data_IF_113430603846
#
_entry.id   IF_113430603846
#
_cell.length_a   1.000
_cell.length_b   1.000
_cell.length_c   1.000
_cell.angle_alpha   90.00
_cell.angle_beta   90.00
_cell.angle_gamma   90.00
#
_symmetry.space_group_name_H-M   'P 1'
#
loop_
_entity.id
_entity.type
_entity.pdbx_description
1 polymer ?
#
# COMPACT_ATOMS: atom_id res chain seq x y z
N UNK A 1 -30.25 13.94 -2.50
CA UNK A 1 -29.23 15.30 -1.81
C UNK A 1 -28.67 15.60 -2.65
N UNK A 2 -27.15 14.66 -3.02
CA UNK A 2 -26.23 15.35 -3.65
C UNK A 2 -26.34 14.81 -5.01
N UNK A 3 -26.95 13.86 -5.61
CA UNK A 3 -27.60 14.02 -7.00
C UNK A 3 -28.15 14.81 -7.61
N UNK A 4 -29.02 15.64 -6.78
CA UNK A 4 -29.66 17.15 -7.63
C UNK A 4 -28.69 18.06 -7.29
N UNK A 5 -27.96 18.45 -6.13
CA UNK A 5 -26.95 19.37 -6.58
C UNK A 5 -26.31 19.43 -7.22
N UNK A 6 -25.15 17.85 -7.19
CA UNK A 6 -24.64 17.72 -8.66
C UNK A 6 -24.89 18.13 -10.21
N UNK A 7 -26.04 17.94 -10.28
CA UNK A 7 -27.17 18.30 -11.60
C UNK A 7 -27.55 19.90 -11.20
N UNK A 8 -28.16 20.01 -10.80
CA UNK A 8 -27.63 22.08 -10.41
C UNK A 8 -26.42 22.69 -11.01
N UNK A 9 -25.11 22.12 -10.47
CA UNK A 9 -23.44 22.39 -10.92
C UNK A 9 -23.80 22.06 -11.89
N UNK A 10 -24.42 21.49 -12.80
CA UNK A 10 -23.79 20.92 -14.27
C UNK A 10 -22.31 20.20 -13.77
N UNK A 11 -22.60 19.36 -12.25
CA UNK A 11 -21.69 17.99 -12.57
C UNK A 11 -22.18 16.61 -12.90
N UNK A 12 -21.95 15.63 -13.29
CA UNK A 12 -22.27 14.28 -13.69
C UNK A 12 -21.56 13.38 -12.82
N UNK A 13 -22.58 12.44 -12.12
CA UNK A 13 -21.86 11.79 -11.81
C UNK A 13 -21.74 10.29 -11.92
N UNK A 14 -20.28 9.56 -11.97
CA UNK A 14 -20.07 8.46 -12.68
C UNK A 14 -20.80 7.41 -12.19
N UNK A 15 -21.63 6.32 -11.90
CA UNK A 15 -22.84 5.40 -11.34
C UNK A 15 -21.71 4.11 -11.37
N UNK A 16 -20.42 3.88 -12.05
CA UNK A 16 -19.53 2.62 -12.22
C UNK A 16 -18.34 2.97 -11.03
N UNK A 17 -18.28 4.27 -10.70
CA UNK A 17 -17.30 4.44 -9.81
C UNK A 17 -17.84 4.70 -8.28
N UNK A 18 -18.86 5.10 -8.11
CA UNK A 18 -19.94 5.02 -7.61
C UNK A 18 -20.20 4.49 -6.93
N UNK A 19 -19.81 3.83 -5.16
CA UNK A 19 -20.07 2.43 -4.96
C UNK A 19 -20.52 2.68 -3.03
N UNK A 20 -21.21 1.97 -2.64
CA UNK A 20 -21.27 2.42 -1.10
C UNK A 20 -21.01 1.37 -0.24
N UNK A 21 -19.33 1.84 0.87
CA UNK A 21 -19.14 0.83 1.62
C UNK A 21 -19.65 0.79 2.86
N UNK A 22 -20.32 -0.29 3.70
CA UNK A 22 -21.10 -0.26 4.86
C UNK A 22 -19.78 -0.66 6.27
N UNK A 23 -19.71 0.88 6.57
CA UNK A 23 -18.50 0.20 8.16
C UNK A 23 -19.22 0.46 9.01
N UNK A 24 -19.54 -0.73 9.27
CA UNK A 24 -20.25 -0.98 10.84
C UNK A 24 -19.64 -0.84 12.02
N UNK A 25 -19.70 0.34 12.85
CA UNK A 25 -18.87 -0.22 13.88
C UNK A 25 -20.15 -0.57 14.98
N UNK A 26 -19.32 -1.94 15.72
CA UNK A 26 -19.65 -2.73 17.01
C UNK A 26 -21.38 -2.24 17.76
N UNK A 27 -21.00 -1.21 17.41
CA UNK A 27 -22.65 -0.46 17.93
C UNK A 27 -24.02 -0.56 17.51
N UNK A 28 -24.02 -0.65 16.07
CA UNK A 28 -25.39 -0.17 15.08
C UNK A 28 -25.46 -1.46 14.47
N UNK A 29 -25.21 -3.02 14.98
CA UNK A 29 -25.26 -3.96 14.15
C UNK A 29 -26.60 -5.03 13.80
N UNK A 30 -27.89 -4.23 14.18
CA UNK A 30 -28.94 -4.77 13.82
C UNK A 30 -29.90 -3.81 12.74
N UNK A 31 -29.81 -3.07 11.84
CA UNK A 31 -30.70 -2.11 10.84
C UNK A 31 -30.26 -1.71 9.90
N UNK A 32 -28.80 -1.87 9.24
CA UNK A 32 -28.11 -1.21 8.28
C UNK A 32 -28.13 -1.92 7.26
N UNK A 33 -28.36 -3.45 7.09
CA UNK A 33 -28.05 -3.95 6.18
C UNK A 33 -28.98 -4.61 4.59
N UNK A 34 -30.06 -3.78 4.74
CA UNK A 34 -31.27 -3.70 4.05
C UNK A 34 -31.61 -2.20 3.28
N UNK A 35 -30.41 -1.15 3.72
CA UNK A 35 -30.69 -0.15 3.00
C UNK A 35 -30.19 -0.26 1.43
N UNK A 36 -30.76 0.22 0.46
CA UNK A 36 -31.15 0.61 -0.86
C UNK A 36 -30.44 1.99 -0.74
N UNK A 37 -29.08 1.32 -1.43
CA UNK A 37 -28.82 3.63 -1.79
C UNK A 37 -28.68 3.72 -3.10
N UNK A 38 -29.63 4.99 -3.52
CA UNK A 38 -29.86 5.23 -4.73
C UNK A 38 -28.72 6.42 -5.41
N UNK A 39 -28.80 6.79 -6.62
CA UNK A 39 -27.89 7.76 -6.91
C UNK A 39 -28.50 7.97 -8.54
N UNK A 40 -29.64 9.00 -8.36
CA UNK A 40 -30.45 9.38 -8.69
C UNK A 40 -31.46 8.22 -9.53
N UNK A 41 -31.94 7.81 -10.44
CA UNK A 41 -32.21 6.79 -10.94
C UNK A 41 -31.80 5.17 -10.88
N UNK A 42 -30.48 5.21 -10.27
CA UNK A 42 -29.59 4.01 -10.52
C UNK A 42 -29.49 3.72 -9.13
N UNK A 43 -29.89 2.53 -8.72
CA UNK A 43 -29.01 1.51 -7.49
C UNK A 43 -27.47 1.75 -7.23
N UNK A 44 -26.99 1.87 -6.38
CA UNK A 44 -25.64 2.22 -6.10
C UNK A 44 -25.35 0.96 -5.42
N UNK A 45 -24.56 0.04 -5.92
CA UNK A 45 -23.63 -1.04 -5.70
C UNK A 45 -22.87 -1.32 -4.57
N UNK A 46 -23.76 -2.23 -2.98
CA UNK A 46 -22.86 -2.14 -2.02
C UNK A 46 -21.45 -3.10 -2.11
N UNK A 47 -20.76 -2.56 -1.83
CA UNK A 47 -19.12 -3.41 -1.80
C UNK A 47 -18.92 -3.24 -0.63
N UNK A 48 -18.31 -4.85 -0.29
CA UNK A 48 -16.83 -4.60 1.06
C UNK A 48 -15.61 -3.70 1.26
N UNK A 49 -15.15 -3.61 -0.12
CA UNK A 49 -13.69 -3.39 -0.79
C UNK A 49 -13.70 -2.52 -1.42
N UNK A 50 -13.31 -1.21 -1.19
CA UNK A 50 -13.65 0.09 -1.96
C UNK A 50 -11.67 0.57 -1.59
N UNK A 51 -11.09 1.52 -2.76
CA UNK A 51 -10.24 2.17 -3.05
C UNK A 51 -10.69 3.68 -2.93
N UNK A 52 -10.46 4.31 -2.06
CA UNK A 52 -10.19 5.20 -1.77
C UNK A 52 -9.02 6.49 -1.57
N UNK A 53 -8.48 7.09 -2.40
CA UNK A 53 -7.26 7.70 -2.00
C UNK A 53 -6.24 7.11 -2.34
N UNK A 54 -6.17 5.89 -3.10
CA UNK A 54 -5.18 4.99 -3.10
C UNK A 54 -5.32 3.98 -1.80
N UNK A 55 -5.96 4.16 -1.10
CA UNK A 55 -6.17 3.41 0.00
C UNK A 55 -7.04 2.74 0.05
N UNK A 56 -7.15 1.22 0.20
CA UNK A 56 -8.22 0.10 -0.09
C UNK A 56 -9.13 0.14 1.84
N UNK A 57 -9.83 0.40 1.60
CA UNK A 57 -11.13 0.39 2.53
C UNK A 57 -12.11 -0.55 2.56
N UNK A 58 -11.77 -1.79 3.94
CA UNK A 58 -12.75 -2.73 3.91
C UNK A 58 -13.28 -2.80 4.99
N UNK A 59 -14.58 -3.20 5.45
CA UNK A 59 -15.72 -3.42 6.20
C UNK A 59 -14.74 -3.86 7.75
N UNK A 60 -14.06 -4.51 7.13
CA UNK A 60 -13.30 -5.30 8.43
C UNK A 60 -11.94 -4.43 8.55
N UNK A 61 -11.38 -3.51 9.86
CA UNK A 61 -10.61 -2.90 9.93
C UNK A 61 -8.99 -3.88 9.92
N UNK A 62 -8.88 -5.39 10.73
CA UNK A 62 -7.86 -6.27 10.66
C UNK A 62 -7.37 -6.23 9.16
N UNK A 63 -8.41 -6.66 8.45
CA UNK A 63 -8.18 -6.30 7.39
C UNK A 63 -7.70 -5.61 6.33
N UNK A 64 -8.50 -4.52 6.64
CA UNK A 64 -7.73 -3.48 5.51
C UNK A 64 -6.58 -3.20 5.64
N UNK A 65 -5.84 -3.60 7.01
CA UNK A 65 -4.33 -2.96 7.16
C UNK A 65 -3.73 -3.74 6.17
N UNK A 66 -3.87 -5.50 6.39
CA UNK A 66 -2.82 -6.45 5.93
C UNK A 66 -3.20 -6.00 4.14
N UNK A 67 -4.28 -6.08 4.10
CA UNK A 67 -4.40 -5.14 2.36
C UNK A 67 -3.69 -3.81 1.70
N UNK A 68 -3.73 -3.54 2.62
CA UNK A 68 -3.03 -1.68 1.79
C UNK A 68 -1.34 -2.56 2.48
N UNK A 69 -0.81 -2.91 3.29
CA UNK A 69 0.39 -2.88 3.40
C UNK A 69 1.39 -3.89 2.22
N UNK A 70 0.05 -5.03 2.03
CA UNK A 70 0.44 -6.07 0.51
C UNK A 70 0.21 -5.26 -0.98
N UNK A 71 -0.41 -4.14 -1.16
CA UNK A 71 -0.78 -3.71 -1.99
C UNK A 71 0.52 -2.33 -2.39
N UNK A 72 1.12 -1.51 -1.01
CA UNK A 72 1.88 -1.06 -1.27
C UNK A 72 3.43 -1.81 -1.11
N UNK A 73 3.32 -3.06 -0.59
CA UNK A 73 4.76 -3.59 -0.93
C UNK A 73 5.08 -4.31 -2.80
N UNK A 74 3.45 -4.68 -3.17
CA UNK A 74 3.26 -4.89 -5.09
C UNK A 74 3.68 -3.58 -5.49
N UNK A 75 2.79 -2.10 -5.03
CA UNK A 75 3.88 -0.86 -5.90
C UNK A 75 5.07 -0.73 -5.50
N UNK A 76 5.76 -0.84 -4.58
CA UNK A 76 6.87 -0.59 -4.34
C UNK A 76 8.20 -1.93 -5.17
N UNK A 77 7.62 -2.99 -5.30
CA UNK A 77 8.29 -3.83 -6.21
C UNK A 77 8.35 -3.54 -7.77
N UNK A 78 7.05 -2.83 -8.09
CA UNK A 78 6.63 -2.37 -9.43
C UNK A 78 7.74 -1.54 -9.41
N UNK A 79 8.46 -0.26 -8.43
CA UNK A 79 8.34 0.80 -8.43
C UNK A 79 10.33 0.17 -8.37
N UNK A 80 10.63 -0.81 -7.68
CA UNK A 80 11.73 -1.01 -7.69
C UNK A 80 11.98 -1.43 -9.05
N UNK A 81 11.57 -2.44 -9.74
CA UNK A 81 11.59 -3.19 -11.12
C UNK A 81 11.74 -2.07 -11.92
N UNK A 82 11.36 -0.82 -12.21
CA UNK A 82 11.08 0.06 -12.90
C UNK A 82 12.47 0.62 -13.01
N UNK A 83 13.03 0.56 -11.61
CA UNK A 83 14.94 1.09 -11.96
C UNK A 83 15.68 0.47 -12.30
N UNK A 84 15.37 -0.58 -12.35
CA UNK A 84 16.35 -1.83 -12.68
C UNK A 84 17.12 -1.56 -13.98
N UNK A 85 16.76 -1.04 -15.13
CA UNK A 85 17.47 -0.38 -16.32
C UNK A 85 18.09 0.66 -15.73
N UNK A 86 18.20 1.58 -14.81
CA UNK A 86 18.49 2.74 -14.54
C UNK A 86 20.10 1.57 -13.46
N UNK A 87 20.12 1.16 -13.52
CA UNK A 87 20.88 0.19 -12.63
C UNK A 87 20.62 0.16 -11.12
N UNK A 88 19.77 0.00 -10.58
CA UNK A 88 18.85 -0.14 -9.18
C UNK A 88 19.11 -1.89 -9.21
N UNK A 89 20.00 -2.48 -8.84
CA UNK A 89 20.36 -3.76 -8.94
C UNK A 89 21.81 -4.23 -8.08
N UNK A 90 22.45 -5.23 -7.59
CA UNK A 90 23.40 -5.87 -7.08
C UNK A 90 24.62 -5.98 -8.24
N UNK A 91 24.45 -6.23 -8.75
CA UNK A 91 25.94 -6.74 -9.48
C UNK A 91 26.01 -5.94 -10.99
N UNK A 92 26.95 -4.89 -10.77
CA UNK A 92 27.19 -4.09 -12.23
C UNK A 92 26.75 -3.21 -11.84
N UNK A 93 26.17 -2.63 -10.63
CA UNK A 93 25.08 -1.77 -10.50
C UNK A 93 25.59 -0.10 -10.51
N UNK A 94 24.31 0.98 -10.07
CA UNK A 94 25.21 1.87 -9.37
C UNK A 94 25.54 1.58 -7.85
N UNK A 95 26.79 2.71 -7.48
CA UNK A 95 27.00 2.92 -6.20
C UNK A 95 25.85 2.75 -5.04
N UNK A 96 26.30 2.08 -4.14
CA UNK A 96 25.36 1.55 -2.88
C UNK A 96 24.78 2.95 -2.89
N UNK A 97 25.23 4.35 -2.56
CA UNK A 97 24.75 5.57 -2.01
C UNK A 97 23.65 6.01 -3.24
N UNK A 98 23.84 5.64 -4.13
CA UNK A 98 23.05 6.28 -5.11
C UNK A 98 21.87 5.51 -5.00
N UNK A 99 22.07 4.05 -4.73
CA UNK A 99 20.78 3.11 -4.98
C UNK A 99 20.43 3.08 -3.59
N UNK A 100 20.56 3.51 -2.74
CA UNK A 100 19.67 3.84 -1.12
C UNK A 100 19.18 5.37 -1.20
N UNK A 101 19.53 6.05 -2.53
CA UNK A 101 18.91 7.85 -2.17
C UNK A 101 17.72 7.27 -3.21
N UNK A 102 17.72 6.24 -4.38
CA UNK A 102 17.20 6.25 -5.30
C UNK A 102 15.81 5.21 -4.48
N UNK A 103 15.65 4.49 -3.43
CA UNK A 103 15.39 3.56 -2.59
C UNK A 103 14.33 4.79 -1.54
N UNK A 104 15.47 5.97 -0.76
CA UNK A 104 14.65 6.90 -0.40
C UNK A 104 13.55 7.65 -1.15
N UNK A 105 13.61 8.13 -1.93
CA UNK A 105 13.14 8.78 -3.32
C UNK A 105 11.85 8.16 -3.98
N UNK A 106 12.04 6.82 -4.20
CA UNK A 106 11.07 6.28 -5.37
C UNK A 106 10.13 5.19 -4.41
N UNK A 107 11.26 4.71 -3.63
CA UNK A 107 10.61 3.06 -3.22
C UNK A 107 9.95 3.47 -2.04
N UNK A 108 10.45 3.94 -0.83
CA UNK A 108 10.27 4.46 0.70
C UNK A 108 8.83 5.11 0.41
N UNK A 109 8.41 6.19 -0.16
CA UNK A 109 7.47 7.23 -0.07
C UNK A 109 6.04 5.77 -0.58
N UNK A 110 6.68 5.40 -1.52
CA UNK A 110 5.49 4.51 -2.14
C UNK A 110 5.09 2.83 -1.25
N UNK A 111 5.98 2.61 -0.64
CA UNK A 111 5.67 1.56 0.93
C UNK A 111 5.20 2.09 1.44
N UNK A 112 5.50 2.77 2.04
CA UNK A 112 4.80 4.39 3.26
C UNK A 112 3.39 4.43 3.15
N UNK A 113 3.03 4.83 2.03
CA UNK A 113 2.38 5.88 1.85
C UNK A 113 0.89 5.11 2.49
N UNK A 114 0.06 5.82 2.88
CA UNK A 114 -1.16 5.81 3.87
C UNK A 114 -1.10 5.15 5.20
N UNK A 115 0.22 4.51 5.31
CA UNK A 115 -0.05 3.74 6.74
C UNK A 115 -0.22 4.86 8.64
N UNK A 116 0.25 5.84 8.25
CA UNK A 116 -0.47 6.89 9.27
C UNK A 116 -1.71 7.18 9.21
N UNK A 117 -2.58 6.92 8.30
CA UNK A 117 -4.27 6.41 8.59
C UNK A 117 -4.64 5.23 9.16
N UNK A 118 -3.89 4.19 9.07
CA UNK A 118 -4.06 2.72 9.03
C UNK A 118 -3.76 2.05 10.14
N UNK A 119 -2.74 3.12 10.98
CA UNK A 119 -2.40 2.25 12.43
C UNK A 119 -1.73 1.01 12.17
N UNK A 120 -0.30 0.95 12.00
CA UNK A 120 -0.28 -0.74 11.38
C UNK A 120 0.46 -1.37 13.06
N UNK A 121 -0.10 -2.78 12.94
CA UNK A 121 0.08 -3.82 14.65
C UNK A 121 1.20 -4.24 13.87
N UNK A 122 2.06 -4.74 14.69
CA UNK A 122 3.60 -5.93 14.86
C UNK A 122 3.54 -6.51 13.42
N UNK A 123 3.16 -7.48 13.15
CA UNK A 123 2.63 -8.27 12.28
C UNK A 123 2.31 -7.42 11.15
N UNK A 124 2.23 -6.23 10.78
CA UNK A 124 2.25 -5.90 9.31
C UNK A 124 3.67 -4.91 9.32
N UNK A 125 3.98 -4.59 10.43
CA UNK A 125 5.70 -3.50 10.37
C UNK A 125 6.60 -4.92 9.76
N UNK A 126 6.22 -6.29 10.53
CA UNK A 126 7.43 -7.73 9.75
C UNK A 126 7.52 -7.48 8.72
N UNK A 127 5.95 -8.05 8.22
CA UNK A 127 6.17 -7.71 6.44
C UNK A 127 6.84 -6.68 5.96
N UNK A 128 6.66 -5.05 6.39
CA UNK A 128 7.45 -4.17 5.70
C UNK A 128 8.77 -4.17 5.70
N UNK A 129 9.05 -4.34 6.66
CA UNK A 129 10.58 -4.95 7.78
C UNK A 129 11.15 -5.88 6.30
N UNK A 130 10.73 -7.19 6.45
CA UNK A 130 11.28 -8.48 5.18
C UNK A 130 11.18 -7.82 4.03
N UNK A 131 10.22 -7.02 3.73
CA UNK A 131 10.38 -6.45 2.39
C UNK A 131 11.59 -5.63 2.21
N UNK A 132 11.77 -4.79 3.15
CA UNK A 132 12.83 -3.30 3.31
C UNK A 132 14.03 -4.16 3.14
N UNK A 133 14.23 -4.88 4.03
CA UNK A 133 15.48 -6.43 4.63
C UNK A 133 16.08 -6.48 3.20
N UNK A 134 15.40 -7.52 2.48
CA UNK A 134 15.34 -8.14 1.19
C UNK A 134 15.93 -6.92 -0.05
N UNK A 135 15.01 -5.82 -0.29
CA UNK A 135 15.59 -5.00 -1.14
C UNK A 135 17.01 -3.85 -0.83
N UNK A 136 17.27 -4.46 0.01
CA UNK A 136 18.60 -3.50 0.82
C UNK A 136 19.57 -4.69 0.75
N UNK A 137 19.53 -6.13 0.89
CA UNK A 137 20.23 -7.28 0.84
C UNK A 137 20.66 -7.15 -1.20
N UNK A 138 19.64 -6.67 -1.76
CA UNK A 138 20.02 -6.97 -2.89
C UNK A 138 20.79 -5.71 -3.35
N UNK A 139 20.82 -4.27 -2.84
CA UNK A 139 21.55 -3.40 -3.15
C UNK A 139 22.76 -3.07 -2.52
N UNK A 140 22.69 -3.99 -1.60
CA UNK A 140 23.87 -4.49 -0.76
C UNK A 140 25.01 -5.86 -1.66
N UNK A 141 24.01 -6.56 -2.97
CA UNK A 141 24.61 -7.88 -3.58
C UNK A 141 24.62 -9.14 -2.56
N UNK A 142 24.30 -8.77 -1.32
CA UNK A 142 23.98 -10.19 -0.49
C UNK A 142 22.91 -11.29 -1.22
N UNK A 143 22.90 -12.25 -0.75
CA UNK A 143 22.74 -13.64 -0.36
C UNK A 143 21.30 -13.12 0.73
N UNK A 144 19.84 -13.75 0.10
CA UNK A 144 18.34 -13.43 0.57
C UNK A 144 18.74 -14.00 1.89
N UNK A 145 19.51 -15.42 2.07
CA UNK A 145 19.61 -16.32 3.43
C UNK A 145 20.77 -15.60 4.06
N UNK A 146 21.59 -14.56 4.02
CA UNK A 146 22.47 -13.85 4.92
C UNK A 146 21.95 -13.36 5.79
N UNK A 147 22.31 -13.82 7.02
CA UNK A 147 21.86 -13.19 8.54
C UNK A 147 21.74 -11.62 8.51
N UNK A 148 20.42 -10.64 8.84
CA UNK A 148 20.21 -9.64 9.42
C UNK A 148 21.23 -9.05 9.62
N UNK A 149 22.53 -9.42 10.35
CA UNK A 149 23.51 -8.29 11.17
C UNK A 149 24.41 -7.84 10.46
N UNK A 150 24.32 -8.68 8.89
CA UNK A 150 25.59 -8.20 7.92
C UNK A 150 24.66 -6.69 7.13
N UNK A 151 23.28 -6.46 7.36
CA UNK A 151 22.87 -5.30 6.68
C UNK A 151 23.28 -4.23 7.52
N UNK A 152 23.54 -4.56 8.85
CA UNK A 152 23.60 -3.42 10.09
C UNK A 152 25.01 -2.94 10.05
N UNK A 153 26.19 -4.00 9.94
CA UNK A 153 27.73 -4.09 9.52
C UNK A 153 27.88 -4.63 8.35
N UNK A 154 28.22 -4.13 7.15
CA UNK A 154 28.63 -4.50 5.98
C UNK A 154 30.03 -4.98 5.93
N UNK A 155 30.59 -4.09 6.76
CA UNK A 155 32.03 -4.60 6.59
C UNK A 155 32.93 -5.00 7.68
N UNK A 156 32.32 -6.09 8.07
CA UNK A 156 32.47 -7.01 9.96
C UNK A 156 32.63 -8.18 9.28
N UNK A 157 32.54 -8.93 8.25
CA UNK A 157 32.56 -10.24 7.98
C UNK A 157 33.90 -10.02 7.00
N UNK A 158 35.58 -10.15 7.05
CA UNK A 158 36.04 -10.79 6.55
C UNK A 158 37.15 -10.77 7.16
N UNK A 159 36.70 -12.00 8.44
CA UNK A 159 38.00 -12.25 9.20
C UNK A 159 37.50 -13.82 9.38
N UNK A 160 37.36 -14.82 9.62
CA UNK A 160 37.19 -16.28 10.08
C UNK A 160 36.11 -17.17 9.37
#
# INVERSE_FOLDING_TARGET
>A
MAYNYAYMEGYELQPTKSVVLNISHKQRKQESNNQTFKMGPNDMPSIEKATHLGIIRITSLKGNMIANVEENIKNARRSAYSLLWGGFHGHNSLDVETMVHLYKIYISPVLLYGLELILPTTSSLTLLENFQKKLLKQILSLPTGVADITVKYPNRNTTY
#
